data_IF_314427451951
#
_entry.id   IF_314427451951
#
_cell.length_a   1.000
_cell.length_b   1.000
_cell.length_c   1.000
_cell.angle_alpha   90.00
_cell.angle_beta   90.00
_cell.angle_gamma   90.00
#
_symmetry.space_group_name_H-M   'P 1'
#
loop_
_entity.id
_entity.type
_entity.pdbx_description
1 polymer ?
#
# COMPACT_ATOMS: atom_id res chain seq x y z
N UNK A 1 -0.19 -25.99 31.03
CA UNK A 1 -0.31 -25.52 30.53
C UNK A 1 -0.15 -25.37 29.56
N UNK A 2 -0.84 -25.36 30.03
CA UNK A 2 -0.43 -24.13 28.86
C UNK A 2 -0.84 -24.16 28.91
N UNK A 3 -0.81 -24.38 28.50
CA UNK A 3 -1.13 -23.97 28.04
C UNK A 3 -1.53 -23.50 28.00
N UNK A 4 -1.71 -23.22 27.84
CA UNK A 4 -2.07 -22.53 27.18
C UNK A 4 -1.91 -22.80 27.02
N UNK A 5 -2.15 -22.46 27.39
CA UNK A 5 -2.42 -21.81 27.10
C UNK A 5 -2.58 -21.66 26.42
N UNK A 6 -2.20 -21.49 27.14
CA UNK A 6 -2.19 -21.37 26.37
C UNK A 6 -2.41 -20.79 25.77
N UNK A 7 -2.33 -20.59 25.92
CA UNK A 7 -1.88 -19.54 25.48
C UNK A 7 -2.38 -19.78 24.29
N UNK A 8 -2.74 -20.07 24.83
CA UNK A 8 -3.64 -18.89 23.93
C UNK A 8 -4.51 -18.40 23.20
N UNK A 9 -5.05 -18.14 23.38
CA UNK A 9 -5.77 -17.32 22.53
C UNK A 9 -5.23 -16.05 22.67
N UNK A 10 -4.18 -15.59 23.10
CA UNK A 10 -3.13 -14.78 22.57
C UNK A 10 -2.79 -15.18 21.28
N UNK A 11 -2.44 -15.40 20.65
CA UNK A 11 -1.87 -16.11 19.39
C UNK A 11 -3.06 -15.61 18.17
N UNK A 12 -4.29 -15.40 18.87
CA UNK A 12 -4.88 -14.52 17.78
C UNK A 12 -4.55 -12.97 18.06
N UNK A 13 -4.43 -12.33 19.31
CA UNK A 13 -4.18 -10.93 18.78
C UNK A 13 -2.84 -10.90 18.81
N UNK A 14 -1.93 -12.07 18.88
CA UNK A 14 -0.28 -11.64 18.99
C UNK A 14 -0.29 -10.48 19.14
N UNK A 15 1.43 -10.03 18.66
CA UNK A 15 2.06 -8.69 19.78
C UNK A 15 1.32 -7.53 18.46
N UNK A 16 0.71 -6.13 19.11
CA UNK A 16 0.80 -5.14 18.56
C UNK A 16 1.11 -4.96 17.34
N UNK A 17 0.27 -4.48 16.28
CA UNK A 17 1.17 -4.04 15.10
C UNK A 17 1.48 -2.76 14.75
N UNK A 18 2.81 -2.61 14.23
CA UNK A 18 2.94 -1.26 14.08
C UNK A 18 2.14 -0.38 13.16
N UNK A 19 2.33 1.05 13.25
CA UNK A 19 1.48 1.71 12.24
C UNK A 19 1.89 1.38 11.03
N UNK A 20 3.46 1.43 10.50
CA UNK A 20 4.24 1.10 9.54
C UNK A 20 4.09 -0.06 8.99
N UNK A 21 3.75 -0.61 9.65
CA UNK A 21 2.98 -2.28 9.10
C UNK A 21 2.14 -2.25 8.88
N UNK A 22 0.86 -1.63 9.73
CA UNK A 22 -0.40 -1.64 9.15
C UNK A 22 -0.63 -1.05 8.21
N UNK A 23 0.32 0.26 7.88
CA UNK A 23 0.23 1.33 6.61
C UNK A 23 0.51 -0.14 5.53
N UNK A 24 1.68 -0.40 5.51
CA UNK A 24 1.66 -1.40 3.98
C UNK A 24 0.86 -2.35 4.03
N UNK A 25 0.40 -3.10 4.67
CA UNK A 25 -0.69 -4.03 4.84
C UNK A 25 -1.66 -3.24 3.86
N UNK A 26 -2.88 -2.03 4.42
CA UNK A 26 -3.55 -1.17 3.77
C UNK A 26 -3.38 -0.67 2.68
N UNK A 27 -2.01 -0.86 2.30
CA UNK A 27 -1.45 -0.23 1.09
C UNK A 27 -1.79 1.61 1.00
N UNK A 28 -1.39 2.16 1.90
CA UNK A 28 -1.54 3.62 2.11
C UNK A 28 -0.34 4.09 3.16
N UNK A 29 -0.05 5.47 2.51
CA UNK A 29 1.08 6.08 2.57
C UNK A 29 0.72 6.86 4.37
N UNK A 30 1.81 6.35 5.42
CA UNK A 30 1.96 6.59 6.87
C UNK A 30 1.61 7.89 7.56
N UNK A 31 2.52 8.77 6.49
CA UNK A 31 2.69 9.92 6.67
C UNK A 31 1.15 10.94 6.25
N UNK A 32 0.62 10.44 6.09
CA UNK A 32 -0.64 11.33 5.53
C UNK A 32 -1.55 10.96 6.11
N UNK A 33 -1.51 9.57 7.36
CA UNK A 33 -2.79 9.14 8.08
C UNK A 33 -2.44 10.13 9.36
N UNK A 34 -4.25 10.32 9.80
CA UNK A 34 -3.76 11.06 11.55
C UNK A 34 -2.76 10.67 12.35
N UNK A 35 -2.42 11.33 12.90
CA UNK A 35 -1.47 11.98 14.19
C UNK A 35 -1.39 10.39 15.16
N UNK A 36 -3.34 10.07 15.39
CA UNK A 36 -3.90 8.98 16.49
C UNK A 36 -2.92 7.41 16.13
N UNK A 37 -3.23 7.44 14.56
CA UNK A 37 -2.70 6.05 13.87
C UNK A 37 -1.36 5.62 13.83
N UNK A 38 -0.38 6.92 13.59
CA UNK A 38 0.91 6.80 13.48
C UNK A 38 1.37 6.27 14.96
N UNK A 39 0.78 7.27 16.12
CA UNK A 39 1.33 6.90 17.34
C UNK A 39 1.32 5.69 17.97
N UNK A 40 0.34 5.08 17.76
CA UNK A 40 -0.28 3.68 18.45
C UNK A 40 -0.42 2.57 17.77
N UNK A 41 0.31 1.31 18.19
CA UNK A 41 0.25 -0.21 17.37
C UNK A 41 -1.10 -0.59 17.67
N UNK A 42 -1.52 -1.31 16.70
CA UNK A 42 -2.71 -1.98 16.67
C UNK A 42 -2.28 -2.98 17.26
N UNK A 43 -4.10 -3.63 17.54
CA UNK A 43 -4.75 -4.57 17.57
C UNK A 43 -4.89 -5.41 16.64
N UNK A 44 -5.07 -6.83 16.60
CA UNK A 44 -5.50 -7.29 15.25
C UNK A 44 -6.56 -7.21 15.33
N UNK A 45 -7.41 -7.03 16.37
CA UNK A 45 -9.04 -6.85 15.91
C UNK A 45 -9.11 -4.93 15.40
N UNK A 46 -8.78 -4.14 16.01
CA UNK A 46 -8.71 -3.12 15.24
C UNK A 46 -7.77 -3.15 14.03
N UNK A 47 -6.91 -3.79 13.64
CA UNK A 47 -6.44 -4.03 12.05
C UNK A 47 -7.66 -4.42 11.17
N UNK A 48 -8.72 -5.50 11.60
CA UNK A 48 -9.67 -6.40 10.73
C UNK A 48 -10.80 -5.12 11.21
N UNK A 49 -11.04 -4.36 11.49
CA UNK A 49 -12.10 -3.35 11.83
C UNK A 49 -11.95 -2.22 10.73
N UNK A 50 -10.58 -1.94 10.63
CA UNK A 50 -10.36 -0.82 9.87
C UNK A 50 -10.48 -1.70 8.37
N UNK A 51 -10.20 -2.45 8.59
CA UNK A 51 -10.72 -3.89 6.69
C UNK A 51 -12.11 -4.03 6.71
N UNK A 52 -13.22 -3.79 7.68
CA UNK A 52 -14.50 -3.86 7.49
C UNK A 52 -15.17 -2.81 7.45
N UNK A 53 -14.91 -2.32 8.73
CA UNK A 53 -15.55 -0.98 8.04
C UNK A 53 -14.23 0.41 7.98
N UNK A 54 -13.61 0.88 7.33
CA UNK A 54 -13.16 2.08 7.50
C UNK A 54 -13.85 3.12 7.56
N UNK A 55 -12.89 4.13 8.15
CA UNK A 55 -12.92 5.13 8.63
C UNK A 55 -12.94 6.03 7.68
N UNK A 56 -13.76 7.37 7.61
CA UNK A 56 -13.62 8.21 6.65
C UNK A 56 -12.30 8.63 6.00
N UNK A 57 -11.46 8.81 7.05
CA UNK A 57 -10.06 9.08 6.59
C UNK A 57 -9.26 8.18 5.69
N UNK A 58 -9.47 7.05 6.13
CA UNK A 58 -9.15 5.78 5.30
C UNK A 58 -9.75 5.93 3.84
N UNK A 59 -10.73 5.54 3.64
CA UNK A 59 -11.61 6.13 2.49
C UNK A 59 -10.96 7.13 1.41
N UNK A 60 -10.83 8.29 2.08
CA UNK A 60 -10.56 9.37 1.67
C UNK A 60 -8.94 9.17 0.92
N UNK A 61 -8.32 8.63 1.79
CA UNK A 61 -6.72 8.49 1.80
C UNK A 61 -6.41 7.45 0.67
N UNK A 62 -7.68 6.31 0.46
CA UNK A 62 -7.35 5.05 -0.78
C UNK A 62 -8.39 5.70 -1.98
N UNK A 63 -9.11 6.49 -1.71
CA UNK A 63 -9.51 7.02 -2.83
C UNK A 63 -8.52 8.44 -3.48
N UNK A 64 -8.22 8.82 -2.65
CA UNK A 64 -7.14 10.66 -3.22
C UNK A 64 -5.82 10.34 -3.15
N UNK A 65 -5.21 9.32 -1.99
CA UNK A 65 -3.91 9.59 -2.14
C UNK A 65 -3.59 10.76 -0.83
N UNK A 66 -1.97 10.92 -0.63
CA UNK A 66 -1.14 10.31 -1.74
C UNK A 66 -0.86 8.64 -1.40
N UNK A 67 -0.71 8.21 -2.47
CA UNK A 67 -0.56 6.56 -2.46
C UNK A 67 1.07 6.69 -1.74
N UNK A 68 1.40 5.51 -1.74
CA UNK A 68 3.12 4.68 -1.21
C UNK A 68 2.81 4.20 -2.39
N UNK A 69 4.80 4.70 -2.56
CA UNK A 69 5.48 3.67 -3.75
C UNK A 69 4.92 2.32 -4.48
N UNK A 70 4.43 1.38 -3.47
CA UNK A 70 3.86 0.67 -4.36
C UNK A 70 2.53 0.76 -4.84
N UNK A 71 1.94 1.31 -4.33
CA UNK A 71 1.00 1.57 -4.78
C UNK A 71 0.35 1.90 -6.26
N UNK A 72 1.68 3.24 -6.30
CA UNK A 72 1.69 3.94 -7.56
C UNK A 72 2.07 3.15 -8.57
N UNK A 73 3.01 2.49 -8.38
CA UNK A 73 3.86 1.76 -9.26
C UNK A 73 2.18 0.78 -9.91
N UNK A 74 1.79 0.46 -8.76
CA UNK A 74 0.61 -0.83 -9.24
C UNK A 74 -0.51 0.08 -10.27
N UNK A 75 -0.59 1.37 -10.06
CA UNK A 75 -1.31 1.94 -10.18
C UNK A 75 -0.86 2.86 -11.91
N UNK A 76 0.16 2.96 -12.06
CA UNK A 76 0.83 3.46 -13.13
C UNK A 76 0.75 2.17 -13.90
N UNK A 77 1.11 1.01 -13.72
CA UNK A 77 1.43 -0.47 -14.25
C UNK A 77 2.79 -0.68 -14.78
N UNK A 78 3.83 -0.09 -13.99
CA UNK A 78 5.13 -0.56 -13.51
C UNK A 78 5.57 -0.81 -12.84
N UNK A 79 6.83 -1.15 -12.78
CA UNK A 79 7.49 -1.69 -11.66
C UNK A 79 8.49 -0.46 -10.31
N UNK A 80 8.67 -1.06 -9.24
CA UNK A 80 9.17 -0.15 -8.59
C UNK A 80 10.38 0.50 -9.02
N UNK A 81 11.11 -0.27 -9.50
CA UNK A 81 12.30 -0.03 -10.53
C UNK A 81 12.12 1.13 -11.24
N UNK A 82 11.50 1.12 -12.01
CA UNK A 82 11.17 1.61 -12.91
C UNK A 82 10.79 3.27 -12.56
N UNK A 83 10.18 3.38 -11.01
CA UNK A 83 9.97 4.30 -10.73
C UNK A 83 11.02 4.93 -10.13
N UNK A 84 12.04 4.35 -9.63
CA UNK A 84 13.25 5.04 -8.91
C UNK A 84 13.89 5.19 -9.95
N UNK A 85 14.17 5.12 -11.51
CA UNK A 85 14.83 5.20 -12.15
C UNK A 85 14.42 6.44 -12.69
N UNK A 86 13.06 6.82 -12.99
CA UNK A 86 12.56 8.11 -13.37
C UNK A 86 12.37 9.33 -12.48
N UNK A 87 13.17 9.22 -11.28
CA UNK A 87 12.61 9.84 -9.74
C UNK A 87 11.26 9.89 -9.64
N UNK A 88 10.56 8.92 -9.96
CA UNK A 88 9.01 9.06 -9.45
C UNK A 88 8.77 8.26 -8.22
N UNK A 89 9.89 7.96 -7.52
CA UNK A 89 9.53 6.67 -6.63
C UNK A 89 8.95 8.17 -5.08
N UNK A 90 7.88 8.31 -5.32
CA UNK A 90 7.70 9.44 -4.04
C UNK A 90 6.22 9.50 -3.88
N UNK A 91 5.40 9.65 -3.12
CA UNK A 91 3.72 9.12 -3.09
C UNK A 91 3.46 10.12 -4.12
N UNK A 92 2.32 9.70 -4.70
CA UNK A 92 1.65 10.67 -5.54
C UNK A 92 -0.02 10.40 -5.01
N UNK A 93 -0.58 11.30 -5.51
CA UNK A 93 -2.39 11.66 -5.36
C UNK A 93 -2.66 10.59 -6.68
N UNK A 94 -4.12 10.59 -6.32
CA UNK A 94 -4.72 9.99 -7.73
C UNK A 94 -5.03 10.70 -8.67
N UNK A 95 -5.19 12.17 -8.13
CA UNK A 95 -4.95 13.08 -9.64
C UNK A 95 -3.59 13.43 -10.40
N UNK A 96 -2.68 13.35 -9.89
CA UNK A 96 -1.25 13.07 -10.71
C UNK A 96 -1.04 11.86 -10.85
N UNK A 97 -1.59 10.83 -9.99
CA UNK A 97 -1.73 9.54 -11.21
C UNK A 97 -2.52 9.34 -12.67
N UNK A 98 -3.66 10.28 -12.56
CA UNK A 98 -4.11 10.29 -13.50
C UNK A 98 -3.70 11.20 -14.29
N UNK A 99 -3.27 12.38 -14.27
CA UNK A 99 -2.63 12.65 -15.09
C UNK A 99 -1.72 12.27 -16.28
N UNK A 100 -0.19 11.67 -15.32
CA UNK A 100 0.32 11.13 -15.41
C UNK A 100 -0.37 9.78 -16.64
N UNK A 101 -1.29 8.78 -16.70
CA UNK A 101 -1.92 8.06 -17.64
C UNK A 101 -2.78 8.73 -18.57
N UNK A 102 -2.84 10.18 -18.13
CA UNK A 102 -4.00 11.15 -19.60
C UNK A 102 -2.96 11.15 -20.78
N UNK A 103 -2.09 11.50 -20.04
CA UNK A 103 -0.70 12.90 -20.61
C UNK A 103 0.44 11.86 -20.51
N UNK A 104 0.99 10.40 -20.88
CA UNK A 104 1.81 9.64 -20.61
C UNK A 104 3.29 10.26 -21.14
N UNK A 105 4.10 10.63 -20.57
CA UNK A 105 5.76 10.97 -20.92
C UNK A 105 6.04 9.45 -21.82
N UNK A 106 6.87 9.35 -22.23
CA UNK A 106 7.72 8.51 -22.98
C UNK A 106 8.30 7.71 -22.38
N UNK A 107 8.90 8.23 -20.81
CA UNK A 107 9.43 7.16 -19.97
C UNK A 107 8.24 6.14 -19.26
N UNK A 108 7.42 6.47 -19.34
CA UNK A 108 6.01 6.10 -18.62
C UNK A 108 5.40 4.90 -19.62
N UNK A 109 5.36 5.43 -20.74
CA UNK A 109 4.82 4.18 -21.70
C UNK A 109 5.93 3.16 -22.35
N UNK A 110 7.10 3.46 -21.92
CA UNK A 110 8.15 2.70 -22.25
C UNK A 110 8.03 1.91 -20.71
N UNK A 111 8.49 2.17 -19.57
CA UNK A 111 7.88 1.37 -18.36
C UNK A 111 6.75 0.54 -18.44
N UNK A 112 5.82 0.92 -18.76
CA UNK A 112 4.36 0.12 -19.24
C UNK A 112 4.60 -0.97 -20.10
N UNK A 113 4.93 -0.69 -21.27
CA UNK A 113 5.36 -1.77 -22.01
C UNK A 113 5.97 -2.85 -21.52
N UNK A 114 7.47 -2.31 -21.25
CA UNK A 114 8.17 -3.59 -20.43
C UNK A 114 7.42 -4.46 -19.62
N UNK A 115 7.07 -3.71 -18.32
CA UNK A 115 6.49 -4.65 -17.55
C UNK A 115 5.37 -5.83 -17.43
N UNK A 116 4.79 -5.48 -18.89
CA UNK A 116 3.23 -5.79 -19.59
C UNK A 116 4.29 -7.18 -20.10
N UNK A 117 5.37 -6.68 -20.55
CA UNK A 117 5.78 -7.69 -21.28
C UNK A 117 6.27 -9.04 -20.33
N UNK A 118 7.06 -8.18 -19.27
CA UNK A 118 7.90 -9.16 -18.35
C UNK A 118 6.68 -10.15 -17.82
N UNK A 119 5.41 -9.54 -17.45
CA UNK A 119 4.24 -10.25 -17.25
C UNK A 119 3.66 -11.56 -17.90
N UNK A 120 3.81 -11.26 -19.31
CA UNK A 120 3.47 -11.92 -20.11
C UNK A 120 4.68 -13.48 -20.17
N UNK A 121 5.75 -13.35 -19.98
CA UNK A 121 6.89 -13.67 -20.09
C UNK A 121 6.98 -14.80 -19.08
N UNK A 122 6.31 -14.11 -17.26
CA UNK A 122 6.04 -14.72 -16.70
C UNK A 122 4.81 -15.56 -16.58
N UNK A 123 3.91 -15.35 -17.41
CA UNK A 123 2.59 -16.37 -17.47
C UNK A 123 2.80 -17.51 -18.25
N UNK A 124 3.75 -17.54 -19.06
CA UNK A 124 3.89 -18.59 -20.07
C UNK A 124 4.71 -19.90 -19.83
N UNK A 125 5.60 -19.57 -17.98
CA UNK A 125 6.30 -20.22 -17.56
C UNK A 125 5.27 -21.67 -17.01
#
# INVERSE_FOLDING_TARGET
MMNMTDAIPSYKSGPPMKPATAAKKLAIYLPATPQEFQDSALTHEQFVELQKNPPEWLQTLRREGPHPRPEVARKLGISITALKANDMDKPLTTEEINELLKNQPEWLSSARTTHSEQRQAEQQQ
#
